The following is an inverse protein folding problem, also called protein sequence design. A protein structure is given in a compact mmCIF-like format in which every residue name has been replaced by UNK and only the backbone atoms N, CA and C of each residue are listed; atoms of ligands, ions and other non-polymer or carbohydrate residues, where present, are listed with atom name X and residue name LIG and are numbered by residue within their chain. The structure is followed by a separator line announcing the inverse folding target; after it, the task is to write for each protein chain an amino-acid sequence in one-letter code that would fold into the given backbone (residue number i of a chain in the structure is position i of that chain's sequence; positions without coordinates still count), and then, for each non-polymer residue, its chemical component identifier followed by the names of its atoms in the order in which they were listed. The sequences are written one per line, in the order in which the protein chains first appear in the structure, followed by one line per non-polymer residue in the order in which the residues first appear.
data_IF_072615145097
#
_entry.id   IF_072615145097
#
_cell.length_a   1.000
_cell.length_b   1.000
_cell.length_c   1.000
_cell.angle_alpha   90.00
_cell.angle_beta   90.00
_cell.angle_gamma   90.00
#
_symmetry.space_group_name_H-M   'P 1'
#
loop_
_entity.id
_entity.type
_entity.pdbx_description
1 polymer ?
#
# COMPACT_ATOMS: atom_id res chain seq x y z
N UNK A 1 4.30 18.24 12.84
CA UNK A 1 3.60 16.08 12.11
C UNK A 1 5.08 16.10 12.41
N UNK A 2 5.20 14.54 12.17
CA UNK A 2 6.18 13.55 11.97
C UNK A 2 6.56 13.18 10.60
N UNK A 3 7.81 12.94 9.73
CA UNK A 3 7.64 12.66 8.41
C UNK A 3 8.40 10.93 8.81
N UNK A 4 8.17 10.01 7.62
CA UNK A 4 8.92 9.00 7.86
C UNK A 4 9.12 8.52 6.44
N UNK A 5 10.17 7.20 6.00
CA UNK A 5 10.40 6.64 4.83
C UNK A 5 9.72 5.87 5.24
N UNK A 6 8.94 5.07 4.24
CA UNK A 6 8.54 3.74 4.13
C UNK A 6 9.17 2.55 2.71
N UNK A 7 9.43 1.32 3.05
CA UNK A 7 9.92 0.62 2.00
C UNK A 7 8.62 -0.68 1.82
N UNK A 8 8.68 -0.49 0.11
CA UNK A 8 7.28 -1.56 -0.10
C UNK A 8 8.54 -2.37 -1.27
N UNK A 9 7.50 -3.51 -1.61
CA UNK A 9 7.88 -4.32 -2.70
C UNK A 9 7.76 -3.67 -4.26
N UNK A 10 8.09 -4.76 -5.01
CA UNK A 10 7.77 -4.56 -6.34
C UNK A 10 6.52 -4.33 -6.97
N UNK A 11 6.44 -3.61 -7.52
CA UNK A 11 4.74 -2.81 -7.99
C UNK A 11 4.80 -3.35 -9.31
N UNK A 12 3.50 -3.78 -9.81
CA UNK A 12 2.75 -4.20 -11.49
C UNK A 12 2.54 -2.88 -11.60
N UNK A 13 2.97 -2.86 -12.58
CA UNK A 13 1.98 -1.51 -13.89
C UNK A 13 0.57 -1.99 -14.53
N UNK A 14 -0.54 -0.98 -14.06
CA UNK A 14 -1.41 -1.65 -14.59
C UNK A 14 -2.26 -0.25 -15.18
N UNK A 15 -2.09 -0.72 -16.85
CA UNK A 15 -2.98 0.51 -17.47
C UNK A 15 -4.52 0.41 -17.82
N UNK A 16 -5.37 1.19 -17.49
CA UNK A 16 -6.71 1.35 -17.51
C UNK A 16 -6.68 2.48 -18.70
N UNK A 17 -7.37 2.84 -19.91
CA UNK A 17 -7.08 3.48 -21.03
C UNK A 17 -6.05 4.63 -21.35
N UNK A 18 -5.92 5.85 -20.56
CA UNK A 18 -4.59 6.57 -20.75
C UNK A 18 -4.26 6.59 -19.69
N UNK A 19 -4.76 5.96 -18.33
CA UNK A 19 -3.81 6.35 -16.56
C UNK A 19 -3.31 4.50 -16.49
N UNK A 20 -1.81 5.09 -16.31
CA UNK A 20 -1.29 4.15 -15.72
C UNK A 20 -1.15 3.98 -14.04
N UNK A 21 -1.12 3.13 -13.41
CA UNK A 21 -1.22 3.01 -11.39
C UNK A 21 -0.50 1.94 -11.95
N UNK A 22 0.42 1.93 -10.51
CA UNK A 22 1.68 1.10 -9.95
C UNK A 22 1.56 0.82 -8.75
N UNK A 23 0.98 -0.37 -8.55
CA UNK A 23 0.16 -1.30 -7.56
C UNK A 23 0.87 -2.76 -7.10
N UNK A 24 0.22 -3.11 -5.58
CA UNK A 24 0.63 -4.53 -5.77
C UNK A 24 -0.11 -5.51 -6.62
N UNK A 25 0.17 -6.42 -6.53
CA UNK A 25 -0.25 -7.41 -7.45
C UNK A 25 -1.79 -7.90 -6.72
N UNK A 26 -2.98 -8.16 -7.53
CA UNK A 26 -4.10 -8.30 -7.50
C UNK A 26 -4.27 -9.69 -6.48
N UNK A 27 -3.26 -10.83 -6.72
CA UNK A 27 -2.93 -11.71 -5.80
C UNK A 27 -3.15 -11.80 -4.44
N UNK A 28 -3.62 -11.20 -3.58
CA UNK A 28 -3.88 -11.09 -2.29
C UNK A 28 -4.27 -9.67 -1.77
N UNK A 29 -4.05 -9.30 -0.68
CA UNK A 29 -4.20 -8.01 0.01
C UNK A 29 -3.16 -6.91 -1.15
N UNK A 30 -3.72 -5.91 -1.39
CA UNK A 30 -3.16 -4.76 -2.66
C UNK A 30 -3.42 -3.42 -1.66
N UNK A 31 -2.56 -3.58 -0.35
CA UNK A 31 -2.29 -2.17 0.68
C UNK A 31 -0.90 -1.72 -0.37
N UNK A 32 -0.70 -0.20 -0.16
CA UNK A 32 -1.69 0.72 0.02
C UNK A 32 -2.89 1.05 -1.20
N UNK A 33 -3.03 0.90 -1.72
CA UNK A 33 -3.70 0.92 -3.70
C UNK A 33 -4.90 -0.01 -3.54
N UNK A 34 -5.79 0.49 -1.94
CA UNK A 34 -6.87 -0.15 -2.40
C UNK A 34 -7.90 1.29 -3.12
N UNK A 35 -8.21 0.50 -4.49
CA UNK A 35 -9.18 1.08 -5.13
C UNK A 35 -10.21 2.09 -4.93
N UNK A 36 -9.86 2.95 -3.50
CA UNK A 36 -11.13 3.45 -2.65
C UNK A 36 -10.91 4.38 -2.84
N UNK A 37 -11.99 5.14 -2.71
CA UNK A 37 -11.33 7.52 -2.32
C UNK A 37 -10.26 7.27 -1.55
N UNK A 38 -9.62 6.67 -0.69
CA UNK A 38 -8.44 6.93 0.32
C UNK A 38 -7.70 5.77 0.14
N UNK A 39 -6.50 5.93 0.37
CA UNK A 39 -5.68 5.14 0.26
C UNK A 39 -5.72 3.81 1.61
N UNK A 40 -5.63 3.08 1.66
CA UNK A 40 -6.04 2.24 3.11
C UNK A 40 -4.75 1.56 3.42
N UNK A 41 -3.70 1.36 4.26
CA UNK A 41 -3.09 0.16 5.07
C UNK A 41 -3.28 -0.35 6.25
N UNK A 42 -3.86 -1.31 5.88
CA UNK A 42 -4.54 -2.60 6.89
C UNK A 42 -3.29 -3.42 7.26
N UNK A 43 -2.43 -3.13 8.68
CA UNK A 43 -0.91 -3.87 8.99
C UNK A 43 -1.74 -5.27 9.53
N UNK A 44 -1.28 -5.79 8.39
CA UNK A 44 -1.25 -7.05 8.56
C UNK A 44 0.29 -7.27 8.23
N UNK A 45 1.09 -6.84 7.56
CA UNK A 45 2.10 -7.68 6.84
C UNK A 45 3.44 -6.79 7.63
N UNK A 46 3.63 -5.27 8.19
CA UNK A 46 4.46 -4.95 8.35
C UNK A 46 4.04 -4.45 9.73
N UNK A 47 5.90 -5.19 10.46
CA UNK A 47 6.18 -4.45 11.91
C UNK A 47 6.33 -3.01 11.94
N UNK A 48 7.14 -2.52 10.52
CA UNK A 48 7.72 -1.68 10.51
C UNK A 48 7.28 -0.44 11.18
N UNK A 49 5.90 0.03 11.14
CA UNK A 49 5.30 1.05 12.02
C UNK A 49 4.30 0.91 13.60
N UNK A 50 4.35 1.05 14.40
CA UNK A 50 3.56 1.29 15.18
C UNK A 50 2.49 2.02 15.19
N UNK A 51 1.35 1.77 15.47
CA UNK A 51 0.15 2.97 15.43
C UNK A 51 0.08 3.94 16.14
N UNK A 52 0.54 3.84 17.69
CA UNK A 52 0.64 4.73 18.70
C UNK A 52 1.90 5.89 18.26
N UNK A 53 2.48 5.49 17.28
CA UNK A 53 3.76 6.83 16.60
C UNK A 53 2.77 7.65 16.04
N UNK A 54 1.95 7.03 15.09
CA UNK A 54 1.37 7.79 14.02
C UNK A 54 0.26 8.92 14.52
N UNK A 55 0.23 10.04 13.77
CA UNK A 55 -1.14 11.15 13.96
C UNK A 55 -1.50 11.78 12.91
N UNK A 56 -2.98 12.19 13.06
CA UNK A 56 -3.13 12.66 11.92
C UNK A 56 -2.47 14.24 11.35
N UNK A 57 -2.62 14.05 9.69
CA UNK A 57 -1.11 14.71 9.72
C UNK A 57 0.25 14.76 9.84
N UNK A 58 0.64 13.06 9.48
CA UNK A 58 1.76 12.56 9.02
C UNK A 58 2.07 12.18 8.07
N UNK A 59 3.66 12.47 7.43
CA UNK A 59 3.67 11.89 5.88
C UNK A 59 4.78 10.36 6.50
N UNK A 60 3.76 9.62 5.28
CA UNK A 60 4.90 8.52 5.19
C UNK A 60 5.16 8.56 3.53
N UNK A 61 6.83 8.73 3.53
CA UNK A 61 7.01 8.47 2.04
C UNK A 61 7.23 6.91 1.86
N UNK A 62 6.23 6.44 0.75
CA UNK A 62 6.40 5.37 0.28
C UNK A 62 7.36 4.67 -0.92
N UNK A 63 8.43 4.45 -0.67
CA UNK A 63 9.28 4.08 -1.68
C UNK A 63 9.44 2.37 -1.63
N UNK A 64 9.79 2.65 -3.66
CA UNK A 64 9.43 0.99 -4.25
C UNK A 64 10.98 0.40 -4.68
N UNK A 65 11.30 -0.16 -4.61
CA UNK A 65 12.39 -0.85 -4.82
C UNK A 65 11.68 -1.84 -6.21
N UNK A 66 12.95 -1.79 -7.63
CA UNK A 66 12.12 -2.61 -8.40
C UNK A 66 13.78 -2.88 -9.13
N UNK A 67 14.08 -4.21 -9.49
CA UNK A 67 14.90 -4.79 -10.13
C UNK A 67 15.65 -6.32 -9.77
N UNK A 68 16.77 -6.48 -9.79
CA UNK A 68 17.63 -7.52 -9.63
C UNK A 68 19.08 -6.63 -8.77
N UNK A 69 19.17 -7.68 -7.80
CA UNK A 69 20.28 -6.84 -6.92
C UNK A 69 21.49 -6.07 -7.41
N UNK A 70 22.00 -6.03 -8.84
CA UNK A 70 22.37 -5.04 -9.34
C UNK A 70 22.30 -4.16 -10.67
N UNK A 71 20.68 -4.44 -9.75
CA UNK A 71 20.40 -3.38 -10.85
C UNK A 71 19.20 -2.70 -10.75
N UNK A 72 19.07 -2.35 -9.24
CA UNK A 72 17.82 -1.79 -8.78
C UNK A 72 17.98 -0.48 -8.30
N UNK A 73 16.48 -0.21 -8.77
CA UNK A 73 15.91 0.94 -9.17
C UNK A 73 15.30 1.49 -7.91
N UNK A 74 15.16 2.43 -7.40
CA UNK A 74 14.34 3.35 -6.75
C UNK A 74 13.59 4.17 -7.18
N UNK A 75 12.33 4.63 -6.59
CA UNK A 75 11.18 5.01 -7.00
C UNK A 75 10.53 5.52 -6.09
N UNK A 76 10.08 6.47 -5.82
CA UNK A 76 8.97 7.47 -5.42
C UNK A 76 7.68 7.10 -5.12
N UNK A 77 6.96 6.12 -4.33
CA UNK A 77 5.56 4.93 -4.88
C UNK A 77 4.58 6.06 -4.27
N UNK A 78 4.55 6.60 -2.70
CA UNK A 78 3.43 6.97 -2.53
C UNK A 78 3.82 8.03 -1.56
N UNK A 79 3.26 9.01 -1.67
CA UNK A 79 3.09 10.29 -0.75
C UNK A 79 1.77 9.91 0.20
N UNK A 80 1.57 9.22 1.25
CA UNK A 80 0.75 9.12 2.32
C UNK A 80 0.43 9.47 4.14
N UNK A 81 -0.48 10.70 3.23
CA UNK A 81 -0.31 11.67 4.83
C UNK A 81 -1.47 11.04 5.55
N UNK A 82 -1.73 11.00 6.66
CA UNK A 82 -2.50 9.98 8.06
C UNK A 82 -3.11 11.33 8.06
N UNK A 83 -4.72 10.38 7.47
CA UNK A 83 -6.14 11.21 8.21
C UNK A 83 -6.75 10.42 9.75
N UNK A 84 -6.58 9.32 9.70
CA UNK A 84 -6.94 7.91 10.79
C UNK A 84 -6.36 6.92 10.79
N UNK A 85 -6.34 6.78 12.30
CA UNK A 85 -5.85 5.20 12.25
C UNK A 85 -7.43 4.66 12.68
N UNK A 86 -7.59 3.38 12.62
CA UNK A 86 -8.94 2.80 13.18
C UNK A 86 -8.48 0.73 13.41
N UNK A 87 -8.73 1.05 14.86
CA UNK A 87 -8.89 -0.23 15.44
C UNK A 87 -10.05 -1.01 15.04
N UNK A 88 -9.40 -2.41 14.84
CA UNK A 88 -11.15 -3.50 14.25
C UNK A 88 -11.38 -4.00 16.03
N UNK A 89 -12.32 -3.50 15.92
CA UNK A 89 -12.72 -3.13 17.48
C UNK A 89 -13.96 -4.65 17.22
N UNK A 90 -14.59 -5.14 17.97
CA UNK A 90 -15.24 -6.44 18.03
C UNK A 90 -16.82 -5.84 17.72
N UNK A 91 -17.54 -6.15 17.27
CA UNK A 91 -19.07 -5.50 16.40
C UNK A 91 -19.89 -6.51 17.51
N UNK A 92 -21.23 -5.18 18.01
CA UNK A 92 -22.08 -6.27 18.40
C UNK A 92 -23.20 -6.90 17.69
N UNK A 93 -23.08 -6.97 16.03
CA UNK A 93 -23.85 -7.25 15.31
C UNK A 93 -23.81 -8.53 14.96
N UNK A 94 -24.72 -8.95 15.19
CA UNK A 94 -24.46 -10.86 15.51
C UNK A 94 -24.00 -11.54 14.38
N UNK A 95 -23.09 -11.58 14.01
CA UNK A 95 -22.38 -12.97 13.31
C UNK A 95 -22.20 -14.40 13.93
N UNK A 96 -22.64 -15.41 13.87
CA UNK A 96 -22.27 -16.68 14.38
C UNK A 96 -20.71 -16.57 14.59
N UNK A 97 -20.92 -15.96 15.92
CA UNK A 97 -19.01 -15.51 16.89
C UNK A 97 -18.79 -17.32 16.76
N UNK A 98 -17.74 -18.13 16.16
CA UNK A 98 -17.32 -18.94 17.19
C UNK A 98 -16.53 -18.43 18.48
N UNK A 99 -16.35 -19.96 19.14
CA UNK A 99 -15.50 -19.31 20.42
C UNK A 99 -14.32 -18.51 20.75
N UNK A 100 -13.95 -17.66 19.31
CA UNK A 100 -12.68 -17.38 19.14
C UNK A 100 -13.16 -15.88 19.77
N UNK A 101 -12.51 -14.91 20.68
CA UNK A 101 -12.77 -13.65 21.10
C UNK A 101 -12.23 -12.89 20.40
N UNK A 102 -11.35 -13.35 19.37
CA UNK A 102 -10.48 -12.73 18.65
C UNK A 102 -11.12 -12.43 16.98
N UNK A 103 -12.39 -12.89 16.76
CA UNK A 103 -12.43 -13.21 15.60
C UNK A 103 -12.46 -12.01 14.83
N UNK A 104 -12.66 -11.06 15.12
CA UNK A 104 -12.94 -9.67 14.82
C UNK A 104 -11.79 -8.75 14.34
N UNK A 105 -10.49 -9.69 14.27
CA UNK A 105 -9.25 -9.44 13.89
C UNK A 105 -9.12 -10.19 12.71
N UNK A 106 -9.51 -10.97 12.18
CA UNK A 106 -9.36 -11.72 10.87
C UNK A 106 -10.77 -11.63 10.20
N UNK A 107 -12.18 -11.65 10.74
CA UNK A 107 -12.91 -10.94 9.66
C UNK A 107 -13.52 -9.77 10.27
N UNK A 108 -13.20 -8.86 9.34
CA UNK A 108 -14.06 -7.28 9.12
C UNK A 108 -15.42 -7.12 9.42
N UNK A 109 -16.22 -7.98 9.33
CA UNK A 109 -17.82 -8.39 9.35
C UNK A 109 -18.26 -8.29 10.50
N UNK A 110 -16.96 -8.95 11.56
CA UNK A 110 -17.17 -9.11 12.95
C UNK A 110 -16.77 -7.93 13.64
N UNK A 111 -15.86 -7.05 13.12
CA UNK A 111 -15.89 -5.49 13.11
C UNK A 111 -16.37 -4.09 13.06
N UNK A 112 -15.85 -3.40 13.73
CA UNK A 112 -16.70 -1.92 13.89
C UNK A 112 -16.64 -1.16 12.21
N UNK A 113 -15.18 -1.51 11.71
CA UNK A 113 -14.49 -0.97 10.55
C UNK A 113 -15.74 -0.69 9.43
N UNK A 114 -15.63 0.63 8.92
CA UNK A 114 -16.75 0.45 8.08
C UNK A 114 -16.02 0.23 6.30
N UNK A 115 -16.72 0.10 5.59
CA UNK A 115 -15.78 -0.59 4.10
C UNK A 115 -17.01 -0.47 3.06
N UNK A 116 -16.59 -0.02 1.67
CA UNK A 116 -17.67 -0.43 1.26
C UNK A 116 -17.38 -1.87 0.35
N UNK A 117 -17.92 -2.06 -0.73
CA UNK A 117 -17.63 -3.28 -1.22
C UNK A 117 -16.40 -3.24 -1.70
N UNK A 118 -15.55 -2.56 -2.36
CA UNK A 118 -14.48 -2.72 -3.25
C UNK A 118 -13.26 -2.80 -2.43
N UNK A 119 -13.17 -2.19 -1.18
CA UNK A 119 -12.07 -2.13 0.39
C UNK A 119 -12.60 -3.57 0.52
N UNK A 120 -13.45 -3.93 1.04
CA UNK A 120 -14.18 -5.43 1.36
C UNK A 120 -13.61 -6.32 0.47
N UNK A 121 -13.38 -6.48 -0.88
CA UNK A 121 -12.88 -7.58 -1.73
C UNK A 121 -11.64 -7.60 -1.74
N UNK A 122 -11.02 -6.24 -1.82
CA UNK A 122 -9.38 -6.32 -2.56
C UNK A 122 -8.48 -6.12 -1.23
N UNK A 123 -9.18 -5.98 -0.07
CA UNK A 123 -8.14 -5.92 1.32
C UNK A 123 -8.53 -6.28 2.67
N UNK A 124 -9.76 -5.96 2.74
CA UNK A 124 -10.63 -6.77 4.32
C UNK A 124 -10.90 -8.21 4.15
N UNK A 125 -11.79 -8.71 3.04
CA UNK A 125 -11.66 -10.19 3.34
C UNK A 125 -10.43 -10.85 3.34
N UNK A 126 -9.60 -10.31 3.05
CA UNK A 126 -7.70 -10.93 2.84
C UNK A 126 -7.40 -11.13 3.84
N UNK A 127 -7.62 -10.30 5.23
CA UNK A 127 -7.27 -10.23 6.59
C UNK A 127 -6.71 -11.98 6.98
N UNK A 128 -8.12 -12.74 7.07
CA UNK A 128 -7.69 -14.05 7.49
C UNK A 128 -7.11 -14.91 6.77
N UNK A 129 -6.39 -14.65 5.50
CA UNK A 129 -6.17 -15.65 4.57
C UNK A 129 -4.48 -15.21 4.84
N UNK A 130 -4.02 -13.64 4.77
CA UNK A 130 -2.74 -13.35 4.05
C UNK A 130 -1.83 -13.19 5.67
N UNK A 131 -2.71 -12.95 6.53
CA UNK A 131 -2.06 -12.52 8.02
C UNK A 131 -3.41 -13.22 9.25
N UNK A 132 -3.38 -14.09 9.15
CA UNK A 132 -4.44 -14.54 10.10
C UNK A 132 -4.00 -14.53 11.58
N UNK A 133 -4.41 -13.50 12.40
CA UNK A 133 -4.52 -13.53 14.26
C UNK A 133 -4.99 -14.88 15.00
N UNK A 134 -4.14 -16.08 15.38
CA UNK A 134 -4.63 -16.86 16.32
C UNK A 134 -4.60 -16.30 17.44
N UNK A 135 -4.77 -17.40 18.53
CA UNK A 135 -5.14 -16.96 20.36
C UNK A 135 -3.64 -16.60 20.50
N UNK A 136 -2.54 -16.98 19.94
CA UNK A 136 -1.14 -16.99 20.62
C UNK A 136 -1.13 -16.09 19.80
N UNK A 137 -0.91 -15.77 19.11
CA UNK A 137 -0.37 -14.01 18.64
C UNK A 137 -1.88 -12.87 18.25
N UNK A 138 -2.69 -12.62 19.16
CA UNK A 138 -3.70 -11.74 19.17
C UNK A 138 -3.37 -10.17 19.39
N UNK A 139 -2.64 -9.51 18.20
CA UNK A 139 -2.21 -8.75 18.28
C UNK A 139 -3.21 -7.92 17.84
N UNK A 140 -3.99 -6.66 18.66
CA UNK A 140 -4.70 -5.64 17.99
C UNK A 140 -4.75 -5.47 16.50
N UNK A 141 -5.54 -5.78 15.31
CA UNK A 141 -5.54 -4.94 14.24
C UNK A 141 -5.79 -3.23 13.83
N UNK A 142 -5.39 -3.06 12.67
CA UNK A 142 -5.89 -1.88 12.89
C UNK A 142 -5.67 -1.22 11.41
N UNK A 143 -6.16 -0.63 10.72
CA UNK A 143 -5.74 0.62 9.56
C UNK A 143 -5.93 1.88 9.47
N UNK A 144 -4.93 2.57 8.63
CA UNK A 144 -4.52 3.54 8.63
C UNK A 144 -5.28 3.70 7.20
N UNK A 145 -5.94 5.16 7.47
CA UNK A 145 -6.83 5.58 6.47
C UNK A 145 -5.54 7.00 5.73
N UNK A 146 -5.34 7.29 4.69
CA UNK A 146 -4.95 8.19 4.06
C UNK A 146 -5.67 9.06 3.78
N UNK A 147 -5.48 10.55 4.01
CA UNK A 147 -6.19 11.57 3.87
C UNK A 147 -6.51 11.86 2.18
N UNK A 148 -7.37 12.65 1.74
CA UNK A 148 -7.85 12.94 0.21
C UNK A 148 -6.69 13.13 -0.44
N UNK A 149 -5.83 14.01 0.08
CA UNK A 149 -4.16 14.62 -0.57
C UNK A 149 -3.21 13.83 -0.71
N UNK A 150 -3.62 12.50 -0.41
CA UNK A 150 -2.31 11.79 -0.48
C UNK A 150 -2.37 11.15 -2.19
N UNK A 151 -1.40 10.64 -2.92
CA UNK A 151 -0.90 10.13 -3.63
C UNK A 151 0.00 9.91 -4.92
N UNK A 152 -0.06 9.07 -5.67
CA UNK A 152 1.14 8.29 -6.90
C UNK A 152 2.05 9.40 -7.42
N UNK A 153 3.25 9.93 -6.74
CA UNK A 153 3.56 11.08 -8.04
C UNK A 153 4.00 10.55 -9.31
N UNK A 154 3.77 10.89 -10.40
CA UNK A 154 4.25 10.44 -11.59
C UNK A 154 4.59 10.95 -12.68
N UNK A 155 5.63 11.00 -13.43
CA UNK A 155 6.30 11.84 -14.41
C UNK A 155 5.05 12.22 -14.85
N UNK A 156 5.20 13.34 -16.50
CA UNK A 156 4.56 13.05 -17.90
C UNK A 156 4.26 12.56 -18.37
N UNK A 157 5.03 11.16 -18.30
CA UNK A 157 5.18 9.92 -19.19
C UNK A 157 4.18 8.71 -18.40
N UNK A 158 3.75 8.89 -17.28
CA UNK A 158 2.84 8.75 -16.44
C UNK A 158 3.76 7.59 -15.63
N UNK A 159 4.71 7.68 -15.55
CA UNK A 159 5.79 6.34 -14.95
C UNK A 159 6.23 7.11 -13.51
N UNK A 160 6.65 5.87 -12.54
CA UNK A 160 6.57 6.32 -11.16
C UNK A 160 8.23 7.23 -11.06
N UNK A 161 8.31 8.45 -10.54
CA UNK A 161 9.70 8.93 -10.48
C UNK A 161 10.48 7.86 -9.95
N UNK A 162 12.15 7.91 -10.66
CA UNK A 162 13.17 7.28 -10.51
C UNK A 162 14.21 7.89 -9.65
N UNK A 163 14.37 7.29 -8.69
CA UNK A 163 15.17 7.84 -7.42
C UNK A 163 16.56 7.95 -8.11
N UNK A 164 17.41 9.25 -8.58
CA UNK A 164 19.02 8.85 -8.38
C UNK A 164 19.80 9.67 -7.60
N UNK A 165 19.15 10.37 -6.82
CA UNK A 165 19.59 11.43 -6.04
C UNK A 165 19.86 10.67 -4.86
N UNK A 166 21.47 10.75 -4.98
CA UNK A 166 22.27 10.10 -3.78
C UNK A 166 21.93 10.40 -2.50
N UNK A 167 21.72 11.56 -2.10
CA UNK A 167 21.01 11.98 -0.37
C UNK A 167 19.86 11.56 -0.05
N UNK A 168 19.27 11.26 -1.53
CA UNK A 168 17.82 10.41 -1.27
C UNK A 168 17.91 8.67 -0.56
N UNK A 169 18.76 8.26 -1.86
CA UNK A 169 19.20 6.85 -1.63
C UNK A 169 20.42 6.51 -0.43
N UNK A 170 20.85 7.98 0.18
CA UNK A 170 22.03 7.31 1.34
C UNK A 170 20.71 7.03 2.38
N UNK A 171 19.33 7.73 2.65
CA UNK A 171 18.53 7.49 3.61
C UNK A 171 18.10 6.16 3.68
N UNK A 172 18.19 5.05 3.10
CA UNK A 172 17.95 3.89 2.87
C UNK A 172 18.86 3.14 3.57
N UNK A 173 20.44 3.43 3.80
CA UNK A 173 21.37 3.07 5.07
C UNK A 173 21.88 1.54 4.48
N UNK A 174 22.51 1.55 3.35
CA UNK A 174 23.14 -0.26 3.46
C UNK A 174 22.61 -1.29 3.44
N UNK A 175 21.13 -1.12 3.48
CA UNK A 175 20.24 -2.57 3.01
C UNK A 175 20.35 -2.54 1.45
N UNK A 176 20.82 -3.55 0.85
CA UNK A 176 20.98 -3.50 -0.68
C UNK A 176 20.21 -4.87 -0.77
N UNK A 177 19.25 -5.07 -0.21
CA UNK A 177 18.32 -5.95 -0.15
C UNK A 177 17.31 -5.95 0.20
N UNK A 178 16.56 -4.70 0.87
CA UNK A 178 15.44 -4.10 1.53
C UNK A 178 15.14 -5.44 2.08
N UNK A 179 15.94 -6.44 2.99
CA UNK A 179 15.65 -7.20 3.42
C UNK A 179 14.51 -7.16 4.44
N UNK A 180 13.42 -8.52 4.78
CA UNK A 180 12.03 -8.48 5.31
C UNK A 180 11.96 -7.40 7.15
N UNK A 181 13.53 -6.76 7.31
CA UNK A 181 13.65 -5.80 8.84
C UNK A 181 13.67 -4.60 8.25
N UNK A 182 13.57 -4.04 7.05
CA UNK A 182 13.41 -2.32 7.12
C UNK A 182 12.35 -2.04 8.28
N UNK A 183 12.47 -1.40 8.80
CA UNK A 183 11.53 -0.32 9.84
C UNK A 183 11.55 1.03 9.08
N UNK A 184 10.00 1.56 9.17
CA UNK A 184 9.82 3.23 8.48
C UNK A 184 10.35 3.49 9.80
N UNK A 185 11.33 4.49 9.16
CA UNK A 185 12.28 5.31 9.79
C UNK A 185 11.59 6.66 9.76
N UNK A 186 11.73 7.36 11.35
CA UNK A 186 11.08 9.02 11.17
C UNK A 186 12.76 9.77 10.55
N UNK A 187 12.03 10.82 9.62
CA UNK A 187 13.55 11.55 9.52
C UNK A 187 13.13 12.95 9.56
N UNK A 188 14.46 13.65 9.59
CA UNK A 188 14.53 15.03 9.71
C UNK A 188 13.76 15.77 8.56
N UNK A 189 13.62 17.42 9.00
CA UNK A 189 13.03 18.23 8.08
C UNK A 189 14.37 18.43 6.82
N UNK A 190 15.18 18.27 7.17
CA UNK A 190 15.87 18.69 6.21
C UNK A 190 15.59 17.40 5.12
N UNK A 191 15.87 16.29 6.03
CA UNK A 191 15.53 15.49 4.63
C UNK A 191 14.13 15.56 4.17
N UNK A 192 13.00 15.95 4.80
CA UNK A 192 11.69 16.04 4.28
C UNK A 192 12.04 16.98 3.34
N UNK A 193 12.73 18.19 3.40
CA UNK A 193 12.88 19.44 2.22
C UNK A 193 13.45 18.63 0.98
N UNK A 194 14.54 17.55 1.12
CA UNK A 194 15.28 16.95 0.37
C UNK A 194 14.04 15.96 -0.68
N UNK A 195 13.46 15.06 0.15
CA UNK A 195 12.32 14.55 -0.98
C UNK A 195 11.44 15.67 -1.38
N UNK A 196 10.45 16.41 -0.52
CA UNK A 196 9.50 16.99 -1.34
C UNK A 196 10.48 18.12 -2.62
N UNK A 197 11.24 18.44 -2.34
CA UNK A 197 11.56 19.37 -3.40
C UNK A 197 11.99 18.26 -4.70
N UNK A 198 12.75 17.24 -4.72
CA UNK A 198 12.58 16.51 -5.44
C UNK A 198 11.61 16.02 -6.10
N UNK A 199 10.76 15.42 -4.99
CA UNK A 199 9.50 14.87 -6.05
C UNK A 199 8.42 16.29 -6.62
N UNK A 200 8.58 17.56 -6.20
CA UNK A 200 8.02 18.86 -6.71
C UNK A 200 8.56 19.10 -8.16
N UNK A 201 9.98 18.69 -8.33
CA UNK A 201 10.74 18.99 -9.03
C UNK A 201 10.46 18.06 -10.83
N UNK A 202 10.30 16.96 -10.54
CA UNK A 202 9.93 15.44 -11.04
C UNK A 202 8.46 15.34 -11.04
N UNK A 203 7.46 15.57 -10.60
CA UNK A 203 6.30 14.72 -10.78
C UNK A 203 5.38 15.96 -11.77
N UNK A 204 5.03 15.48 -12.34
CA UNK A 204 3.94 16.07 -13.44
C UNK A 204 2.55 15.73 -13.41
N UNK A 205 2.18 14.41 -12.52
CA UNK A 205 0.82 13.91 -12.31
C UNK A 205 0.95 13.51 -10.82
N UNK A 206 -0.25 13.74 -10.26
CA UNK A 206 -0.66 13.16 -9.57
C UNK A 206 -2.23 12.22 -9.02
N UNK A 207 -1.85 11.03 -9.02
CA UNK A 207 -2.89 10.20 -9.06
C UNK A 207 -3.58 9.90 -7.30
N UNK A 208 -4.91 10.47 -7.17
CA UNK A 208 -5.11 10.13 -5.81
C UNK A 208 -5.99 9.04 -5.85
N UNK A 209 -6.07 8.77 -4.70
CA UNK A 209 -7.33 7.38 -4.37
C UNK A 209 -8.63 7.72 -4.58
N UNK A 210 -8.85 8.92 -4.95
CA UNK A 210 -10.56 9.53 -5.32
C UNK A 210 -10.24 9.46 -7.34
N UNK A 211 -9.57 9.18 -7.80
CA UNK A 211 -8.79 9.03 -9.35
C UNK A 211 -9.53 7.45 -9.47
N UNK A 212 -8.25 6.68 -8.93
CA UNK A 212 -8.50 5.27 -8.83
C UNK A 212 -9.98 4.37 -8.78
N UNK A 213 -10.81 5.26 -7.72
CA UNK A 213 -11.83 5.05 -7.45
C UNK A 213 -12.97 4.80 -8.55
N UNK A 214 -12.98 6.39 -8.80
CA UNK A 214 -13.64 6.25 -10.54
C UNK A 214 -13.19 5.33 -11.67
N UNK A 215 -11.54 5.06 -11.72
CA UNK A 215 -11.40 4.33 -12.77
C UNK A 215 -12.09 2.86 -12.19
N UNK A 216 -12.03 2.56 -11.06
CA UNK A 216 -12.96 1.03 -11.21
C UNK A 216 -14.04 1.33 -11.05
N UNK A 217 -14.68 2.03 -10.32
CA UNK A 217 -16.35 2.04 -10.89
C UNK A 217 -16.83 2.55 -11.89
N UNK A 218 -15.84 2.53 -13.19
CA UNK A 218 -16.13 1.66 -14.29
C UNK A 218 -15.94 0.43 -14.49
N UNK A 219 -16.71 -0.52 -13.76
CA UNK A 219 -16.29 -1.86 -13.76
C UNK A 219 -16.04 -2.82 -15.16
N UNK A 220 -16.60 -2.32 -16.05
CA UNK A 220 -16.40 -3.62 -17.46
C UNK A 220 -15.05 -3.24 -17.99
N UNK A 221 -14.23 -1.79 -17.41
CA UNK A 221 -12.98 -2.23 -18.09
C UNK A 221 -11.76 -2.36 -16.99
N UNK A 222 -12.55 -2.33 -15.82
CA UNK A 222 -11.59 -2.72 -14.53
C UNK A 222 -11.14 -4.10 -14.58
N UNK A 223 -12.09 -5.19 -15.12
CA UNK A 223 -12.30 -6.73 -14.75
C UNK A 223 -11.92 -6.98 -15.93
N UNK A 224 -12.16 -6.24 -17.42
CA UNK A 224 -11.14 -7.22 -18.19
C UNK A 224 -9.47 -6.71 -17.94
N UNK A 225 -8.94 -5.96 -17.48
CA UNK A 225 -7.58 -5.73 -17.21
C UNK A 225 -7.31 -6.28 -16.29
N UNK A 226 -7.53 -6.48 -14.63
CA UNK A 226 -7.60 -7.47 -13.87
C UNK A 226 -6.88 -8.78 -14.13
N UNK A 227 -7.92 -8.99 -15.07
CA UNK A 227 -7.73 -10.35 -15.61
C UNK A 227 -6.69 -10.76 -16.65
N UNK A 228 -5.83 -9.53 -17.49
CA UNK A 228 -4.90 -9.81 -18.71
C UNK A 228 -4.04 -9.70 -17.15
N UNK A 229 -3.40 -8.61 -16.24
CA UNK A 229 -2.72 -8.80 -15.39
C UNK A 229 -2.53 -9.79 -14.75
N UNK A 230 -3.12 -10.98 -14.84
CA UNK A 230 -3.55 -12.01 -13.66
C UNK A 230 -2.89 -13.80 -14.63
N UNK A 231 -3.40 -13.11 -15.91
CA UNK A 231 -2.95 -14.28 -17.14
C UNK A 231 -1.42 -14.23 -17.56
N UNK A 232 -0.69 -13.18 -17.80
CA UNK A 232 0.16 -13.07 -18.47
C UNK A 232 1.39 -13.25 -17.66
N UNK A 233 0.82 -13.94 -16.26
CA UNK A 233 2.00 -14.84 -15.11
C UNK A 233 1.66 -16.16 -15.46
N UNK A 234 0.48 -17.00 -15.50
CA UNK A 234 0.10 -18.28 -15.94
C UNK A 234 0.91 -18.66 -17.08
N UNK A 235 0.94 -18.04 -18.37
CA UNK A 235 1.75 -18.14 -19.19
C UNK A 235 3.55 -18.37 -19.05
N UNK A 236 4.28 -17.46 -17.99
CA UNK A 236 5.34 -17.03 -17.94
C UNK A 236 5.84 -18.32 -17.19
N UNK A 237 5.01 -18.70 -16.14
CA UNK A 237 4.95 -20.10 -15.25
C UNK A 237 4.83 -21.57 -16.02
N UNK A 238 4.15 -21.19 -17.19
CA UNK A 238 3.63 -22.88 -17.88
C UNK A 238 4.68 -22.87 -19.18
N UNK A 239 5.56 -21.81 -19.12
CA UNK A 239 6.77 -21.68 -20.34
C UNK A 239 7.91 -22.17 -19.56
N UNK A 240 7.84 -22.99 -17.91
CA UNK A 240 9.46 -23.08 -17.45
C UNK A 240 8.77 -24.34 -17.06
N UNK A 241 8.29 -25.51 -17.92
CA UNK A 241 8.60 -26.86 -17.64
C UNK A 241 9.68 -27.04 -18.40
N UNK A 242 10.99 -27.73 -18.16
CA UNK A 242 11.87 -28.37 -18.94
C UNK A 242 11.79 -29.46 -18.82
#
# INVERSE_FOLDING_TARGET
MANYIMLHQNRIEVKIDDTSVYCDNFKGNQDPYVWSERFLNTFCKTTQIKASQLKKGDTLFWFSRQGNPSEDKWFVDLVFIVDEIIYWEKSDKAGKVGDNPFEHYNDVKCSTIQYDEFSYKDHYQRANKDHPKTRSRAKRRYTVVASKESYQPQTEHKELIEIKDKNILDMFDHSPRGRSNFRCKKITDEQVECIENFILANKKIELKGTDLFKLRSNSQKWESKKWRCERWKRKKWESKEY
#
